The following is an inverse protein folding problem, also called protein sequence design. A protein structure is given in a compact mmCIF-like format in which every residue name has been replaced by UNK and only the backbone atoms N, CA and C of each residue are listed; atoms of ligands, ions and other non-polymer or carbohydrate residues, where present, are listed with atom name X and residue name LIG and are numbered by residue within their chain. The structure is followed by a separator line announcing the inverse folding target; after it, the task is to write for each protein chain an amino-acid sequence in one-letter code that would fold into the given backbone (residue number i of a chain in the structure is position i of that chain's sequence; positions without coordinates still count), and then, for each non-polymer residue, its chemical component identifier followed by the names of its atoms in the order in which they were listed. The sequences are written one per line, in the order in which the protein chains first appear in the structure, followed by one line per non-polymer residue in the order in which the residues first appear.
data_IF_896355392994
#
_entry.id   IF_896355392994
#
_cell.length_a   1.000
_cell.length_b   1.000
_cell.length_c   1.000
_cell.angle_alpha   90.00
_cell.angle_beta   90.00
_cell.angle_gamma   90.00
#
_symmetry.space_group_name_H-M   'P 1'
#
loop_
_entity.id
_entity.type
_entity.pdbx_description
1 polymer ?
#
# COMPACT_ATOMS: atom_id res chain seq x y z
N UNK A 1 6.28 -0.54 -31.84
CA UNK A 1 5.39 -0.13 -30.95
C UNK A 1 4.47 0.76 -30.72
N UNK A 2 3.87 1.08 -32.32
CA UNK A 2 2.59 1.43 -32.34
C UNK A 2 0.86 0.74 -32.20
N UNK A 3 1.27 -0.67 -32.79
CA UNK A 3 -0.41 -1.47 -33.01
C UNK A 3 -0.68 -1.47 -32.11
N UNK A 4 -0.26 -2.01 -31.04
CA UNK A 4 -0.62 -2.24 -29.05
C UNK A 4 -1.81 -1.03 -28.82
N UNK A 5 -1.01 -0.42 -28.76
CA UNK A 5 -1.14 1.29 -27.72
C UNK A 5 -2.51 1.73 -28.70
N UNK A 6 -2.66 1.29 -30.74
CA UNK A 6 -3.69 1.97 -31.43
C UNK A 6 -4.55 0.60 -30.74
N UNK A 7 -4.65 -0.68 -30.88
CA UNK A 7 -5.17 -1.88 -31.09
C UNK A 7 -6.37 -1.95 -29.26
N UNK A 8 -5.55 -1.45 -28.04
CA UNK A 8 -6.13 -1.41 -27.02
C UNK A 8 -6.76 0.03 -27.05
N UNK A 9 -6.94 1.38 -27.50
CA UNK A 9 -7.33 2.51 -27.92
C UNK A 9 -8.62 2.08 -28.74
N UNK A 10 -8.31 1.26 -29.35
CA UNK A 10 -9.55 1.08 -30.46
C UNK A 10 -10.63 -0.36 -29.88
N UNK A 11 -9.93 -0.45 -29.21
CA UNK A 11 -10.87 -1.69 -28.39
C UNK A 11 -11.68 -0.88 -27.22
N UNK A 12 -11.22 0.11 -26.63
CA UNK A 12 -11.48 0.93 -25.57
C UNK A 12 -12.81 1.64 -25.89
N UNK A 13 -12.25 2.65 -26.81
CA UNK A 13 -13.52 3.04 -28.05
C UNK A 13 -15.05 2.68 -28.28
N UNK A 14 -15.01 1.08 -28.70
CA UNK A 14 -15.63 0.20 -29.11
C UNK A 14 -16.06 -0.60 -28.10
N UNK A 15 -15.58 -0.26 -26.96
CA UNK A 15 -16.59 -0.56 -25.37
C UNK A 15 -16.73 0.26 -24.77
N UNK A 16 -16.56 1.27 -24.67
CA UNK A 16 -16.86 2.79 -24.15
C UNK A 16 -16.55 2.46 -22.79
N UNK A 17 -15.50 2.07 -22.12
CA UNK A 17 -14.52 1.98 -21.41
C UNK A 17 -14.38 3.16 -20.36
N UNK A 18 -14.34 3.04 -19.17
CA UNK A 18 -14.39 4.46 -18.34
C UNK A 18 -12.96 4.52 -18.36
N UNK A 19 -12.72 6.10 -17.73
CA UNK A 19 -10.27 5.80 -17.70
C UNK A 19 -10.53 4.85 -16.67
N UNK A 20 -10.92 4.89 -15.66
CA UNK A 20 -10.97 4.09 -14.63
C UNK A 20 -10.31 2.66 -14.67
N UNK A 21 -11.62 2.20 -15.89
CA UNK A 21 -11.61 0.66 -16.14
C UNK A 21 -10.25 0.40 -16.99
N UNK A 22 -9.88 1.31 -17.93
CA UNK A 22 -8.72 1.32 -18.47
C UNK A 22 -7.17 1.07 -17.77
N UNK A 23 -7.40 2.17 -16.78
CA UNK A 23 -6.27 1.75 -15.94
C UNK A 23 -5.64 0.26 -14.98
N UNK A 24 -7.19 -0.14 -14.89
CA UNK A 24 -7.10 -0.97 -14.41
C UNK A 24 -6.71 -2.21 -15.26
N UNK A 25 -7.25 -2.41 -16.57
CA UNK A 25 -6.61 -3.35 -17.84
C UNK A 25 -5.09 -3.02 -18.01
N UNK A 26 -4.51 -1.69 -17.38
CA UNK A 26 -3.67 -1.48 -17.69
C UNK A 26 -2.29 -1.80 -16.73
N UNK A 27 -3.07 -2.01 -15.45
CA UNK A 27 -2.25 -2.68 -14.21
C UNK A 27 -2.44 -4.07 -14.13
N UNK A 28 -3.61 -4.74 -14.64
CA UNK A 28 -3.63 -5.97 -14.85
C UNK A 28 -3.13 -6.85 -15.95
N UNK A 29 -2.76 -5.87 -16.89
CA UNK A 29 -2.26 -6.72 -17.93
C UNK A 29 -1.46 -7.73 -18.60
N UNK A 30 -1.25 -8.33 -19.22
CA UNK A 30 -0.74 -9.76 -19.25
C UNK A 30 0.67 -9.89 -19.74
N UNK A 31 1.17 -8.72 -19.54
CA UNK A 31 2.95 -8.30 -19.48
C UNK A 31 3.67 -8.53 -18.41
N UNK A 32 4.75 -9.41 -18.61
CA UNK A 32 5.64 -9.56 -17.47
C UNK A 32 5.82 -9.04 -16.38
N UNK A 33 5.73 -7.75 -16.44
CA UNK A 33 6.21 -6.97 -15.02
C UNK A 33 4.88 -6.47 -14.70
N UNK A 34 4.84 -6.28 -12.99
CA UNK A 34 3.99 -5.71 -12.14
C UNK A 34 3.60 -4.31 -12.79
N UNK A 35 2.40 -3.84 -12.77
CA UNK A 35 1.77 -2.19 -12.32
C UNK A 35 2.99 -1.45 -11.78
N UNK A 36 3.21 -0.24 -12.61
CA UNK A 36 3.84 0.61 -11.72
C UNK A 36 2.96 0.96 -9.99
N UNK A 37 3.84 0.90 -8.96
CA UNK A 37 3.38 2.10 -7.86
C UNK A 37 2.66 3.23 -8.20
N UNK A 38 3.05 3.95 -9.02
CA UNK A 38 1.87 5.47 -9.33
C UNK A 38 0.73 5.70 -9.93
N UNK A 39 0.61 4.01 -11.07
CA UNK A 39 -0.79 3.70 -11.40
C UNK A 39 -1.53 3.20 -9.91
N UNK A 40 -0.84 2.62 -9.56
CA UNK A 40 -1.64 1.82 -7.94
C UNK A 40 -2.42 2.39 -7.25
N UNK A 41 -1.27 3.68 -7.04
CA UNK A 41 -2.00 4.53 -6.31
C UNK A 41 -2.84 5.61 -7.05
N UNK A 42 -2.99 5.87 -8.08
CA UNK A 42 -3.94 6.66 -8.68
C UNK A 42 -5.55 5.92 -9.30
N UNK A 43 -5.32 4.77 -9.03
CA UNK A 43 -6.31 3.75 -8.54
C UNK A 43 -6.91 4.22 -7.37
N UNK A 44 -5.99 3.24 -6.25
CA UNK A 44 -5.58 3.94 -4.77
C UNK A 44 -7.32 4.66 -4.57
N UNK A 45 -6.46 6.29 -5.15
CA UNK A 45 -7.20 7.64 -4.70
C UNK A 45 -8.35 7.82 -5.31
N UNK A 46 -8.84 7.17 -6.77
CA UNK A 46 -9.87 7.44 -7.43
C UNK A 46 -11.03 6.16 -6.67
N UNK A 47 -10.43 5.16 -5.85
CA UNK A 47 -11.93 4.79 -5.02
C UNK A 47 -12.64 5.21 -4.09
N UNK A 48 -11.96 6.50 -3.76
CA UNK A 48 -12.73 7.56 -2.69
C UNK A 48 -13.56 8.37 -3.00
N UNK A 49 -13.94 8.67 -4.50
CA UNK A 49 -14.94 8.21 -5.40
C UNK A 49 -16.10 7.23 -6.01
N UNK A 50 -17.33 7.24 -5.89
CA UNK A 50 -18.67 6.43 -5.60
C UNK A 50 -18.35 5.58 -7.61
N UNK A 51 -18.30 6.83 -8.33
CA UNK A 51 -18.54 6.61 -10.10
C UNK A 51 -17.01 5.53 -9.94
N UNK A 52 -16.04 5.98 -10.06
CA UNK A 52 -14.82 5.25 -10.34
C UNK A 52 -14.27 3.98 -9.19
N UNK A 53 -15.50 3.66 -7.88
CA UNK A 53 -14.67 2.71 -7.14
C UNK A 53 -15.95 1.97 -7.85
N UNK A 54 -17.10 1.91 -8.50
CA UNK A 54 -18.01 1.39 -9.15
C UNK A 54 -17.62 1.00 -10.59
N UNK A 55 -16.02 1.83 -11.09
CA UNK A 55 -15.83 0.92 -12.60
C UNK A 55 -15.03 0.31 -12.31
N UNK A 56 -13.89 0.44 -11.04
CA UNK A 56 -12.54 -0.51 -10.71
C UNK A 56 -13.06 -1.94 -9.90
N UNK A 57 -14.23 -1.51 -9.08
CA UNK A 57 -13.75 -3.10 -8.09
C UNK A 57 -14.72 -4.24 -9.48
N UNK A 58 -15.56 -4.51 -10.15
CA UNK A 58 -16.06 -5.22 -11.21
C UNK A 58 -14.76 -5.43 -11.87
N UNK A 59 -14.12 -4.92 -12.97
CA UNK A 59 -12.67 -4.83 -13.34
C UNK A 59 -11.81 -5.58 -12.71
N UNK A 60 -11.58 -5.13 -11.69
CA UNK A 60 -10.71 -6.43 -10.97
C UNK A 60 -11.40 -7.94 -10.63
N UNK A 61 -12.69 -8.14 -9.78
CA UNK A 61 -13.47 -9.21 -9.72
C UNK A 61 -13.39 -9.99 -11.00
N UNK A 62 -13.51 -9.58 -12.74
CA UNK A 62 -13.40 -9.95 -13.98
C UNK A 62 -12.35 -10.52 -14.35
N UNK A 63 -11.54 -10.55 -13.50
CA UNK A 63 -9.95 -10.94 -14.14
C UNK A 63 -9.75 -12.14 -12.77
N UNK A 64 -10.24 -12.25 -11.45
CA UNK A 64 -10.75 -13.68 -10.87
C UNK A 64 -11.41 -14.50 -11.27
N UNK A 65 -12.23 -14.29 -11.68
CA UNK A 65 -13.69 -15.35 -13.02
C UNK A 65 -12.97 -15.45 -13.74
N UNK A 66 -11.93 -15.84 -14.72
CA UNK A 66 -11.05 -15.40 -15.78
C UNK A 66 -11.03 -17.39 -15.69
N UNK A 67 -11.52 -18.38 -16.27
CA UNK A 67 -11.67 -19.65 -16.21
C UNK A 67 -10.32 -20.34 -16.97
N UNK A 68 -9.94 -18.97 -17.80
CA UNK A 68 -8.25 -19.63 -18.27
C UNK A 68 -7.16 -19.54 -18.08
N UNK A 69 -6.13 -20.75 -17.46
CA UNK A 69 -5.43 -20.79 -16.93
C UNK A 69 -4.02 -19.99 -16.91
N UNK A 70 -4.07 -20.11 -18.40
CA UNK A 70 -3.03 -19.54 -18.71
C UNK A 70 -2.78 -17.82 -18.44
N UNK A 71 -4.00 -17.04 -18.47
CA UNK A 71 -4.07 -15.73 -17.87
C UNK A 71 -3.91 -15.25 -16.55
N UNK A 72 -3.00 -16.82 -15.98
CA UNK A 72 -2.27 -16.41 -14.73
C UNK A 72 -1.63 -15.38 -14.07
N UNK A 73 -1.10 -14.35 -15.35
CA UNK A 73 -0.26 -13.25 -15.03
C UNK A 73 -1.38 -12.39 -14.40
N UNK A 74 -2.60 -11.99 -15.36
CA UNK A 74 -3.94 -11.23 -14.98
C UNK A 74 -4.06 -11.10 -13.81
N UNK A 75 -4.99 -12.47 -13.25
CA UNK A 75 -4.72 -13.42 -12.49
C UNK A 75 -4.25 -12.27 -10.94
N UNK A 76 -2.73 -12.85 -11.10
CA UNK A 76 -2.04 -12.47 -10.08
C UNK A 76 -1.71 -10.92 -9.74
N UNK A 77 -1.58 -10.30 -11.25
CA UNK A 77 -1.86 -8.48 -10.80
C UNK A 77 -2.70 -8.22 -10.26
N UNK A 78 -3.77 -8.82 -10.86
CA UNK A 78 -5.18 -8.22 -9.73
C UNK A 78 -5.33 -8.67 -8.62
N UNK A 79 -4.61 -9.59 -7.89
CA UNK A 79 -4.54 -9.97 -6.61
C UNK A 79 -3.37 -8.76 -5.64
N UNK A 80 -2.13 -8.04 -6.65
CA UNK A 80 -1.63 -7.57 -6.14
C UNK A 80 -2.08 -5.72 -6.12
N UNK A 81 -3.19 -5.38 -7.24
CA UNK A 81 -3.54 -4.36 -7.62
C UNK A 81 -5.05 -4.97 -6.03
N UNK A 82 -5.74 -5.27 -5.46
CA UNK A 82 -6.75 -5.55 -4.86
C UNK A 82 -6.09 -5.35 -3.70
N UNK A 83 -4.80 -6.25 -3.02
CA UNK A 83 -4.25 -5.94 -1.68
C UNK A 83 -3.65 -4.35 -1.54
N UNK A 84 -3.25 -3.80 -2.75
CA UNK A 84 -2.72 -2.60 -2.55
C UNK A 84 -3.85 -1.67 -2.21
N UNK A 85 -5.62 -1.70 -3.37
CA UNK A 85 -6.44 -1.25 -2.77
C UNK A 85 -7.03 -1.02 -1.30
N UNK A 86 -6.65 -2.63 -0.48
CA UNK A 86 -7.62 -2.98 0.55
C UNK A 86 -6.25 -1.90 1.73
N UNK A 87 -5.09 -2.01 1.01
CA UNK A 87 -4.09 -1.31 2.03
C UNK A 87 -4.28 0.11 2.20
N UNK A 88 -4.42 0.76 1.04
CA UNK A 88 -4.63 2.43 0.53
C UNK A 88 -5.40 3.19 0.20
N UNK A 89 -6.49 2.52 -0.59
CA UNK A 89 -7.60 3.29 -0.78
C UNK A 89 -8.76 3.70 -0.02
N UNK A 90 -9.99 3.45 -0.32
CA UNK A 90 -11.10 3.91 0.28
C UNK A 90 -11.91 2.78 1.39
N UNK A 91 -11.90 2.80 2.51
CA UNK A 91 -12.51 2.19 3.28
C UNK A 91 -13.66 1.03 3.08
N UNK A 92 -14.59 1.30 2.08
CA UNK A 92 -15.29 0.50 1.23
C UNK A 92 -14.76 -0.41 0.72
N UNK A 93 -13.46 -0.31 0.06
CA UNK A 93 -12.84 -1.53 -0.42
C UNK A 93 -12.74 -2.53 -0.09
N UNK A 94 -12.70 -2.32 1.79
CA UNK A 94 -12.46 -3.51 2.48
C UNK A 94 -13.86 -4.24 2.89
N UNK A 95 -14.62 -3.26 2.71
CA UNK A 95 -15.88 -4.01 3.12
C UNK A 95 -16.58 -4.80 1.74
N UNK A 96 -16.12 -4.12 0.25
CA UNK A 96 -16.37 -5.00 -0.78
C UNK A 96 -15.90 -6.30 -0.96
N UNK A 97 -14.21 -6.46 -0.78
CA UNK A 97 -13.49 -7.15 -0.85
C UNK A 97 -14.50 -8.38 0.15
N UNK A 98 -14.70 -8.09 1.76
CA UNK A 98 -15.19 -8.57 2.61
C UNK A 98 -16.23 -9.63 1.77
N UNK A 99 -17.24 -8.91 1.03
CA UNK A 99 -18.65 -9.05 1.17
C UNK A 99 -18.00 -10.72 -0.55
N UNK A 100 -17.46 -9.62 -1.16
CA UNK A 100 -16.36 -10.98 -2.42
C UNK A 100 -15.51 -12.10 -1.94
N UNK A 101 -15.59 -12.17 -0.42
CA UNK A 101 -14.00 -12.44 0.02
C UNK A 101 -14.01 -14.06 -0.50
N UNK A 102 -15.46 -14.85 -1.43
CA UNK A 102 -15.48 -16.07 -1.33
C UNK A 102 -14.89 -16.55 -3.09
N UNK A 103 -14.61 -15.06 -3.30
CA UNK A 103 -14.01 -15.37 -4.84
C UNK A 103 -12.39 -15.65 -4.91
N UNK A 104 -11.75 -14.63 -3.80
CA UNK A 104 -10.16 -14.43 -3.86
C UNK A 104 -10.05 -16.03 -3.21
N UNK A 105 -10.92 -16.54 -2.26
CA UNK A 105 -11.13 -17.70 -1.39
C UNK A 105 -10.89 -19.05 -2.60
N UNK A 106 -11.44 -19.04 -3.69
CA UNK A 106 -11.40 -20.06 -4.25
C UNK A 106 -9.92 -20.11 -5.37
N UNK A 107 -9.08 -18.66 -5.59
CA UNK A 107 -7.87 -18.68 -6.01
C UNK A 107 -6.95 -19.35 -5.15
N UNK A 108 -7.29 -20.18 -4.06
CA UNK A 108 -6.21 -20.69 -2.95
C UNK A 108 -5.91 -22.36 -4.28
N UNK A 109 -6.83 -22.83 -4.92
CA UNK A 109 -7.04 -23.86 -5.38
C UNK A 109 -6.63 -23.05 -6.78
N UNK A 110 -6.11 -21.95 -7.55
CA UNK A 110 -5.41 -22.14 -8.59
C UNK A 110 -4.04 -22.63 -9.38
N UNK A 111 -4.65 -23.53 -10.39
CA UNK A 111 -3.61 -24.08 -11.04
C UNK A 111 -3.07 -23.70 -12.20
N UNK A 112 -1.86 -23.52 -12.43
CA UNK A 112 -1.36 -23.80 -13.63
C UNK A 112 -0.19 -23.77 -13.84
N UNK A 113 0.79 -25.32 -15.07
CA UNK A 113 1.88 -25.25 -14.76
C UNK A 113 2.38 -25.09 -16.33
N UNK A 114 3.35 -24.25 -16.12
CA UNK A 114 3.52 -23.46 -17.52
C UNK A 114 4.51 -24.98 -18.71
N UNK A 115 4.05 -24.22 -20.02
CA UNK A 115 4.99 -25.47 -21.20
C UNK A 115 6.61 -25.80 -20.59
N UNK A 116 7.01 -25.45 -19.58
CA UNK A 116 8.28 -26.00 -18.83
C UNK A 116 8.76 -26.32 -17.69
N UNK A 117 7.26 -27.24 -17.00
CA UNK A 117 6.63 -27.61 -16.50
C UNK A 117 6.76 -26.56 -15.03
N UNK A 118 6.97 -25.21 -15.20
CA UNK A 118 6.91 -24.62 -13.73
C UNK A 118 5.90 -24.46 -13.40
N UNK A 119 4.99 -24.84 -11.96
CA UNK A 119 4.19 -24.48 -10.83
C UNK A 119 4.26 -22.78 -11.26
N UNK A 120 3.09 -21.89 -12.07
CA UNK A 120 3.13 -20.28 -12.21
C UNK A 120 1.88 -20.32 -11.04
N UNK A 121 0.64 -21.17 -10.86
CA UNK A 121 -0.21 -20.59 -10.11
C UNK A 121 0.48 -20.75 -8.12
N UNK A 122 1.45 -21.32 -7.92
CA UNK A 122 1.64 -20.77 -6.52
C UNK A 122 2.05 -19.54 -5.90
N UNK A 123 2.19 -18.87 -6.79
CA UNK A 123 2.14 -17.34 -6.54
C UNK A 123 0.82 -16.92 -6.43
N UNK A 124 -0.24 -17.38 -7.06
CA UNK A 124 -1.73 -17.17 -7.15
C UNK A 124 -2.26 -17.27 -5.63
N UNK A 125 -1.67 -18.57 -5.51
CA UNK A 125 -2.58 -19.40 -4.46
C UNK A 125 -1.91 -18.59 -3.12
N UNK A 126 -0.75 -18.62 -3.03
CA UNK A 126 0.07 -17.95 -1.85
C UNK A 126 -0.65 -16.50 -1.92
N UNK A 127 -0.74 -15.56 -2.63
CA UNK A 127 -0.80 -14.01 -2.55
C UNK A 127 -2.55 -14.54 -2.25
N UNK A 128 -3.41 -15.04 -2.93
CA UNK A 128 -4.64 -15.25 -2.45
C UNK A 128 -4.86 -15.35 -0.77
N UNK A 129 -4.16 -16.36 -0.59
CA UNK A 129 -4.28 -16.92 1.01
C UNK A 129 -3.71 -15.15 1.41
N UNK A 130 -2.74 -14.74 1.29
CA UNK A 130 -1.96 -13.81 2.34
C UNK A 130 -3.09 -12.43 2.36
N UNK A 131 -3.80 -12.26 1.17
CA UNK A 131 -5.32 -11.60 1.20
C UNK A 131 -6.37 -12.08 1.99
N UNK A 132 -6.65 -13.19 1.83
CA UNK A 132 -7.76 -14.03 2.92
C UNK A 132 -7.64 -13.33 4.50
N UNK A 133 -5.87 -13.65 4.12
CA UNK A 133 -6.00 -13.74 6.16
C UNK A 133 -5.76 -12.09 6.56
N UNK A 134 -5.69 -11.60 5.61
CA UNK A 134 -5.22 -10.16 5.75
C UNK A 134 -6.74 -9.15 6.39
N UNK A 135 -7.54 -9.59 4.99
CA UNK A 135 -8.98 -9.37 5.32
C UNK A 135 -9.83 -9.52 6.84
N UNK A 136 -9.49 -11.02 7.16
CA UNK A 136 -10.55 -11.47 8.12
C UNK A 136 -9.60 -10.89 9.68
N UNK A 137 -8.37 -10.62 9.62
CA UNK A 137 -8.03 -9.39 10.24
C UNK A 137 -7.65 -8.19 10.78
N UNK A 138 -8.91 -7.69 11.45
CA UNK A 138 -9.03 -6.32 12.04
C UNK A 138 -8.25 -5.62 12.64
N UNK A 139 -6.97 -5.80 13.07
CA UNK A 139 -6.22 -5.30 14.31
C UNK A 139 -5.17 -4.79 12.73
N UNK A 140 -4.60 -6.46 12.21
CA UNK A 140 -3.34 -6.13 11.38
C UNK A 140 -3.46 -5.55 10.02
N UNK A 141 -5.09 -5.99 9.47
CA UNK A 141 -5.64 -4.55 8.68
C UNK A 141 -5.63 -3.34 8.61
N UNK A 142 -5.86 -3.03 10.66
CA UNK A 142 -5.84 -1.77 10.56
C UNK A 142 -4.16 -1.28 10.52
N UNK A 143 -3.61 -1.59 10.99
CA UNK A 143 -2.11 -1.17 11.10
C UNK A 143 -1.52 -1.28 10.12
N UNK A 144 -1.78 -1.94 9.05
CA UNK A 144 -1.23 -1.96 7.36
C UNK A 144 -1.40 -0.65 6.93
N UNK A 145 -3.00 -0.82 7.17
CA UNK A 145 -3.72 0.88 6.26
C UNK A 145 -3.02 1.78 7.03
N UNK A 146 -2.52 2.23 8.23
CA UNK A 146 -2.07 3.32 9.43
C UNK A 146 -0.43 3.55 8.93
N UNK A 147 -0.15 2.35 8.60
CA UNK A 147 1.35 2.48 7.76
C UNK A 147 1.38 2.94 6.73
N UNK A 148 0.72 2.48 6.08
CA UNK A 148 0.38 2.73 4.49
C UNK A 148 -0.01 4.23 4.22
N UNK A 149 -1.09 4.64 4.87
CA UNK A 149 -1.09 6.38 5.34
C UNK A 149 0.39 7.39 5.69
N UNK A 150 1.13 7.00 6.48
CA UNK A 150 2.29 7.60 6.90
C UNK A 150 3.03 7.31 6.28
N UNK A 151 3.26 5.94 5.04
CA UNK A 151 4.44 6.18 3.96
C UNK A 151 3.70 6.95 2.83
N UNK A 152 2.56 7.43 2.69
CA UNK A 152 2.22 8.45 1.62
C UNK A 152 2.85 9.54 1.50
N UNK A 153 2.53 10.07 3.29
CA UNK A 153 3.01 11.64 3.30
C UNK A 153 4.63 11.75 2.97
N UNK A 154 5.40 10.92 3.70
CA UNK A 154 6.67 11.10 3.55
C UNK A 154 7.25 11.09 1.86
N UNK A 155 6.80 10.88 1.23
CA UNK A 155 6.87 11.11 -0.63
C UNK A 155 6.17 12.02 -1.35
N UNK A 156 4.80 12.54 -0.93
CA UNK A 156 4.20 13.31 -1.31
C UNK A 156 4.75 14.94 -1.44
N UNK A 157 6.02 15.06 0.31
CA UNK A 157 6.81 16.25 0.45
C UNK A 157 7.89 16.49 -0.93
N UNK A 158 8.23 15.20 -1.65
CA UNK A 158 9.66 15.11 -2.48
C UNK A 158 9.66 15.95 -3.82
N UNK A 159 8.39 15.88 -4.04
CA UNK A 159 7.99 16.75 -5.62
C UNK A 159 7.85 17.69 -5.55
N UNK A 160 8.45 18.58 -4.82
CA UNK A 160 8.46 19.76 -5.15
C UNK A 160 9.83 20.66 -5.14
N UNK A 161 10.79 21.15 -5.76
CA UNK A 161 11.79 21.48 -5.97
C UNK A 161 11.32 23.11 -5.06
N UNK A 162 12.04 23.68 -3.97
CA UNK A 162 12.12 24.90 -3.21
C UNK A 162 11.27 25.25 -2.98
N UNK A 163 10.68 26.21 -1.73
CA UNK A 163 11.77 26.90 -0.92
C UNK A 163 11.61 26.73 0.78
N UNK A 164 12.43 26.55 1.72
CA UNK A 164 12.69 27.45 3.05
C UNK A 164 11.69 27.59 3.69
N UNK A 165 11.50 26.94 4.80
CA UNK A 165 11.35 27.61 6.46
C UNK A 165 11.67 26.14 7.07
N UNK A 166 13.33 26.43 7.89
CA UNK A 166 13.99 27.81 8.21
C UNK A 166 14.75 27.20 9.86
N UNK A 167 15.79 26.74 9.39
CA UNK A 167 16.92 26.29 10.45
C UNK A 167 17.84 26.51 10.46
N UNK A 168 18.24 28.31 10.37
CA UNK A 168 19.39 28.49 10.18
C UNK A 168 19.76 29.33 11.29
N UNK A 169 20.55 28.34 12.38
CA UNK A 169 20.75 28.73 13.75
C UNK A 169 22.23 29.58 13.48
N UNK A 170 22.30 30.47 13.06
CA UNK A 170 23.48 32.03 13.34
C UNK A 170 23.59 32.56 14.30
N UNK A 171 24.48 32.41 15.49
CA UNK A 171 24.76 33.55 16.13
C UNK A 171 24.53 34.66 16.08
N UNK A 172 23.89 35.83 16.52
CA UNK A 172 24.09 36.97 17.04
C UNK A 172 23.64 37.46 18.50
N UNK A 173 24.71 38.07 19.56
CA UNK A 173 24.69 38.58 20.62
C UNK A 173 23.18 39.76 20.60
N UNK A 174 23.28 39.41 21.76
CA UNK A 174 22.30 40.52 23.18
C UNK A 174 22.57 40.36 24.10
N UNK A 175 23.33 41.98 24.48
CA UNK A 175 23.62 42.59 25.71
C UNK A 175 22.40 42.73 26.11
N UNK A 176 22.23 43.20 27.72
CA UNK A 176 22.04 43.67 28.64
C UNK A 176 21.17 42.80 30.15
N UNK A 177 22.35 43.36 30.65
CA UNK A 177 21.84 43.71 32.18
C UNK A 177 20.78 43.20 32.89
N UNK A 178 20.64 42.53 33.81
CA UNK A 178 20.95 42.98 35.22
C UNK A 178 19.10 42.67 36.02
N UNK A 179 19.14 41.68 37.00
CA UNK A 179 18.48 41.81 38.05
C UNK A 179 18.51 41.04 38.94
N UNK A 180 19.42 41.22 40.38
CA UNK A 180 19.60 40.56 42.06
C UNK A 180 18.36 40.34 42.42
N UNK A 181 18.46 39.22 43.19
CA UNK A 181 18.36 38.89 44.50
C UNK A 181 17.89 37.61 44.73
N UNK A 182 19.00 37.73 45.99
CA UNK A 182 18.91 36.21 46.96
C UNK A 182 17.72 35.19 47.42
N UNK A 183 18.17 34.37 47.84
CA UNK A 183 16.86 33.41 48.24
C UNK A 183 16.90 31.92 48.59
N UNK A 184 17.26 31.95 49.90
CA UNK A 184 18.25 30.40 50.43
C UNK A 184 16.79 29.45 49.45
N UNK A 185 17.65 27.67 50.22
CA UNK A 185 16.62 26.76 50.70
C UNK A 185 16.98 25.13 50.06
N UNK A 186 17.84 24.44 50.68
CA UNK A 186 16.99 23.21 51.30
C UNK A 186 18.05 21.74 50.15
N UNK A 187 18.88 20.87 50.92
CA UNK A 187 19.48 19.80 50.64
C UNK A 187 18.53 18.81 50.36
N UNK A 188 18.23 18.24 49.65
CA UNK A 188 17.07 16.92 49.64
C UNK A 188 17.79 15.54 49.43
N UNK A 189 17.87 14.58 50.48
CA UNK A 189 18.05 13.45 50.41
C UNK A 189 18.52 12.39 48.97
N UNK A 190 19.52 11.32 49.23
CA UNK A 190 19.25 10.58 50.01
C UNK A 190 19.55 9.33 48.94
N UNK A 191 19.77 8.37 49.18
CA UNK A 191 19.87 7.16 48.37
C UNK A 191 20.86 6.37 47.88
N UNK A 192 22.02 5.51 48.27
CA UNK A 192 21.33 4.24 48.53
C UNK A 192 22.31 3.19 48.61
N UNK A 193 23.34 2.83 49.38
CA UNK A 193 24.32 1.89 49.07
C UNK A 193 23.90 0.46 48.61
N UNK A 194 24.34 0.04 47.56
CA UNK A 194 24.82 -1.83 47.56
C UNK A 194 25.93 -2.21 47.32
N UNK A 195 26.69 -2.50 48.46
CA UNK A 195 28.21 -3.42 48.36
C UNK A 195 27.34 -4.88 47.24
N UNK A 196 28.57 -5.05 46.94
CA UNK A 196 28.43 -6.26 46.13
C UNK A 196 29.75 -7.13 45.53
N UNK A 197 30.51 -7.51 46.99
CA UNK A 197 32.32 -8.14 46.50
C UNK A 197 32.29 -9.34 47.03
N UNK A 198 33.10 -10.54 46.79
CA UNK A 198 33.63 -11.30 46.93
C UNK A 198 32.65 -12.40 45.51
N UNK A 199 33.33 -13.95 45.77
CA UNK A 199 34.70 -14.35 45.38
C UNK A 199 34.54 -15.87 44.57
N UNK A 200 35.76 -16.56 44.15
CA UNK A 200 36.14 -18.21 44.01
C UNK A 200 35.72 -17.88 42.86
N UNK A 201 36.43 -19.11 42.06
CA UNK A 201 37.64 -19.84 42.44
C UNK A 201 37.61 -21.20 41.69
#
# INVERSE_FOLDING_TARGET
WDVRNVYNKVKNVVMNYSEMEVKVNEATGPEPWGASTTLMRELADATYNRKDFDDIMPMIYMKFNDTDPSNWRQVYKALQLIEYLVKSGAERVVEDVRNHITIVKMLKNFHHIDNNGKDQGINVRYRSKEIVDLINDDERLREERKKSKANRNKYDGFEGGARMSGFGNSSSARDSSGFSSSGFGSNGAGFGSRYGGLSGG
#
